data_IF_336127977123
#
_entry.id   IF_336127977123
#
_cell.length_a   1.000
_cell.length_b   1.000
_cell.length_c   1.000
_cell.angle_alpha   90.00
_cell.angle_beta   90.00
_cell.angle_gamma   90.00
#
_symmetry.space_group_name_H-M   'P 1'
#
loop_
_entity.id
_entity.type
_entity.pdbx_description
1 polymer ?
#
# COMPACT_ATOMS: atom_id res chain seq x y z
N UNK A 1 -10.94 14.15 -9.53
CA UNK A 1 -10.92 12.66 -9.06
C UNK A 1 -11.97 12.93 -8.00
N UNK A 2 -12.52 12.26 -7.95
CA UNK A 2 -14.10 11.84 -6.76
C UNK A 2 -13.04 11.44 -5.41
N UNK A 3 -13.43 11.44 -4.18
CA UNK A 3 -12.65 11.09 -2.90
C UNK A 3 -13.92 9.92 -2.32
N UNK A 4 -13.82 8.92 -2.20
CA UNK A 4 -14.22 7.47 -1.20
C UNK A 4 -14.40 7.88 0.02
N UNK A 5 -15.72 7.77 0.19
CA UNK A 5 -15.80 8.23 1.87
C UNK A 5 -16.27 6.90 2.59
N UNK A 6 -15.56 6.11 3.56
CA UNK A 6 -15.58 5.06 4.58
C UNK A 6 -14.79 5.10 5.29
N UNK A 7 -15.22 4.29 6.70
CA UNK A 7 -13.85 4.21 7.97
C UNK A 7 -13.14 3.20 7.44
N UNK A 8 -12.88 2.27 6.47
CA UNK A 8 -12.45 1.15 5.82
C UNK A 8 -12.71 0.80 4.71
N UNK A 9 -11.47 1.10 3.65
CA UNK A 9 -12.14 0.85 2.82
C UNK A 9 -11.07 -0.89 1.97
N UNK A 10 -11.64 -1.60 1.29
CA UNK A 10 -11.29 -2.84 1.03
C UNK A 10 -10.29 -2.76 -0.38
N UNK A 11 -9.70 -2.50 -0.81
CA UNK A 11 -8.81 -2.79 -1.99
C UNK A 11 -9.07 -4.33 -2.23
N UNK A 12 -9.51 -4.23 -3.79
CA UNK A 12 -9.97 -5.53 -4.28
C UNK A 12 -9.41 -5.42 -6.11
N UNK A 13 -8.99 -6.22 -6.40
CA UNK A 13 -8.56 -6.72 -8.20
C UNK A 13 -9.75 -7.54 -8.66
N UNK A 14 -10.62 -7.00 -9.26
CA UNK A 14 -11.37 -7.55 -10.49
C UNK A 14 -11.12 -8.15 -11.73
N UNK A 15 -10.91 -9.48 -11.72
CA UNK A 15 -10.34 -10.27 -13.47
C UNK A 15 -11.54 -11.29 -13.87
N UNK A 16 -11.08 -11.38 -14.71
CA UNK A 16 -12.50 -12.40 -15.42
C UNK A 16 -12.85 -13.77 -14.40
N UNK A 17 -11.67 -14.06 -13.96
CA UNK A 17 -12.21 -15.38 -12.71
C UNK A 17 -12.77 -14.87 -11.68
N UNK A 18 -12.66 -13.83 -11.17
CA UNK A 18 -13.48 -12.62 -10.23
C UNK A 18 -12.78 -11.92 -9.38
N UNK A 19 -13.69 -11.43 -8.63
CA UNK A 19 -12.74 -10.28 -7.48
C UNK A 19 -12.09 -10.66 -6.21
N UNK A 20 -11.05 -10.47 -6.35
CA UNK A 20 -10.35 -10.91 -5.06
C UNK A 20 -10.11 -9.68 -3.95
N UNK A 21 -9.73 -9.84 -2.74
CA UNK A 21 -9.41 -9.07 -1.79
C UNK A 21 -8.22 -8.40 -1.45
N UNK A 22 -7.33 -7.69 -1.39
CA UNK A 22 -6.03 -7.60 -1.29
C UNK A 22 -5.33 -7.19 0.01
N UNK A 23 -5.76 -6.23 0.25
CA UNK A 23 -5.81 -5.20 1.60
C UNK A 23 -6.88 -4.56 1.76
N UNK A 24 -6.92 -4.25 3.03
CA UNK A 24 -7.64 -2.96 3.83
C UNK A 24 -7.00 -2.18 4.35
N UNK A 25 -7.67 -0.50 3.98
CA UNK A 25 -7.28 0.56 4.64
C UNK A 25 -8.10 1.85 5.24
N UNK A 26 -7.86 2.63 5.98
CA UNK A 26 -8.44 3.66 6.58
C UNK A 26 -8.04 4.44 7.17
N UNK A 27 -8.82 5.08 7.87
CA UNK A 27 -8.54 6.21 9.41
C UNK A 27 -9.31 5.86 10.45
N UNK A 28 -7.94 6.63 11.61
CA UNK A 28 -8.74 5.72 13.01
C UNK A 28 -9.58 7.11 13.48
N UNK A 29 -10.51 6.94 14.04
CA UNK A 29 -11.47 8.16 14.38
C UNK A 29 -11.09 8.79 15.38
N UNK A 30 -10.00 8.20 16.02
CA UNK A 30 -9.60 8.92 17.50
C UNK A 30 -9.04 9.73 17.59
N UNK A 31 -8.27 9.81 16.36
CA UNK A 31 -6.70 10.24 16.44
C UNK A 31 -6.49 10.94 14.87
N UNK A 32 -7.20 10.37 13.78
CA UNK A 32 -6.75 10.40 13.03
C UNK A 32 -5.58 9.56 12.15
N UNK A 33 -5.10 8.60 12.73
CA UNK A 33 -4.63 7.46 11.98
C UNK A 33 -4.73 6.70 10.94
N UNK A 34 -3.56 6.81 9.95
CA UNK A 34 -3.98 5.36 8.93
C UNK A 34 -3.29 4.51 9.37
N UNK A 35 -4.63 3.59 8.94
CA UNK A 35 -4.11 1.98 9.12
C UNK A 35 -3.93 1.27 7.60
N UNK A 36 -3.27 -0.17 7.96
CA UNK A 36 -3.64 -0.65 6.03
C UNK A 36 -3.13 -1.97 6.70
N UNK A 37 -4.35 -2.65 6.68
CA UNK A 37 -4.09 -4.26 6.84
C UNK A 37 -4.39 -5.30 6.08
N UNK A 38 -3.36 -5.99 6.05
CA UNK A 38 -3.20 -7.37 4.93
C UNK A 38 -3.89 -8.41 5.21
N UNK A 39 -4.98 -8.73 5.16
CA UNK A 39 -5.43 -10.18 6.37
C UNK A 39 -6.12 -11.10 5.10
N UNK A 40 -5.71 -11.17 4.14
CA UNK A 40 -6.47 -12.08 3.06
C UNK A 40 -5.87 -12.70 1.78
N UNK A 41 -4.28 -12.76 2.56
CA UNK A 41 -3.77 -14.08 1.79
C UNK A 41 -3.32 -14.48 3.33
N UNK A 42 -3.88 -15.69 3.26
CA UNK A 42 -3.94 -16.83 4.61
C UNK A 42 -2.85 -17.64 4.58
N UNK A 43 -1.58 -17.09 5.02
CA UNK A 43 -0.26 -17.69 4.99
C UNK A 43 1.01 -17.33 6.04
N UNK A 44 1.74 -17.64 6.44
CA UNK A 44 2.76 -17.53 7.61
C UNK A 44 3.42 -16.61 6.83
N UNK A 45 3.63 -15.21 7.02
CA UNK A 45 4.78 -14.38 7.11
C UNK A 45 6.03 -14.13 8.01
N UNK A 46 6.12 -13.36 7.19
CA UNK A 46 8.01 -12.80 7.70
C UNK A 46 8.44 -11.36 8.00
N UNK A 47 8.11 -10.85 8.57
CA UNK A 47 8.58 -9.00 8.85
C UNK A 47 9.96 -9.04 9.08
N UNK A 48 10.45 -7.87 8.46
CA UNK A 48 11.89 -7.22 8.82
C UNK A 48 12.11 -5.87 8.51
N UNK A 49 13.13 -5.16 8.35
CA UNK A 49 13.62 -4.00 7.32
C UNK A 49 14.18 -4.47 6.67
N UNK A 50 13.95 -3.88 5.14
CA UNK A 50 14.66 -4.03 3.93
C UNK A 50 14.94 -2.61 4.00
N UNK A 51 16.51 -2.32 3.96
CA UNK A 51 17.16 -1.40 3.01
C UNK A 51 17.85 -1.54 2.33
N UNK A 52 17.82 0.08 1.78
CA UNK A 52 18.68 0.28 0.19
C UNK A 52 18.72 1.48 -0.39
N UNK A 53 19.93 1.56 -1.10
CA UNK A 53 20.58 3.30 -0.99
C UNK A 53 19.52 3.28 -3.11
N UNK A 54 19.46 4.66 -2.56
CA UNK A 54 18.47 5.47 -3.94
C UNK A 54 19.21 5.50 -4.88
N UNK A 55 19.25 4.91 -6.06
CA UNK A 55 19.59 4.86 -7.00
C UNK A 55 19.33 6.30 -7.76
N UNK A 56 19.81 6.64 -9.09
CA UNK A 56 19.62 7.81 -10.39
C UNK A 56 18.24 7.49 -10.42
N UNK A 57 17.60 6.83 -10.69
CA UNK A 57 16.44 6.55 -11.41
C UNK A 57 15.43 6.16 -9.98
N UNK A 58 15.53 6.41 -9.28
CA UNK A 58 14.46 6.52 -7.91
C UNK A 58 14.50 4.96 -7.15
N UNK A 59 15.00 4.08 -8.14
CA UNK A 59 15.17 2.62 -7.49
C UNK A 59 15.98 2.56 -6.66
N UNK A 60 16.07 1.22 -5.56
CA UNK A 60 17.13 0.62 -4.56
C UNK A 60 18.28 -0.60 -4.78
N UNK A 61 19.09 0.30 -4.91
CA UNK A 61 20.49 -0.42 -5.14
C UNK A 61 20.72 -0.74 -3.68
N UNK A 62 21.87 -2.50 -3.62
CA UNK A 62 22.36 -2.69 -2.70
C UNK A 62 21.83 -2.84 -1.59
N UNK A 63 20.52 -4.06 -1.72
CA UNK A 63 19.56 -4.12 -0.71
C UNK A 63 19.95 -5.17 0.29
N UNK A 64 19.66 -5.37 1.82
CA UNK A 64 19.37 -5.86 2.48
C UNK A 64 17.99 -5.71 3.40
N UNK A 65 17.77 -6.93 3.74
CA UNK A 65 16.62 -7.72 4.72
C UNK A 65 17.12 -8.28 5.93
N UNK A 66 16.96 -7.33 7.14
CA UNK A 66 16.97 -8.19 8.24
C UNK A 66 15.63 -9.01 8.87
N UNK A 67 15.24 -9.88 8.75
CA UNK A 67 13.87 -10.37 9.51
C UNK A 67 14.03 -10.35 11.12
N UNK A 68 12.57 -9.85 11.50
CA UNK A 68 12.77 -10.10 12.91
C UNK A 68 11.68 -10.75 13.04
N UNK A 69 10.62 -10.83 13.13
CA UNK A 69 10.06 -12.28 13.22
C UNK A 69 8.57 -12.43 12.21
N UNK A 70 7.97 -13.42 12.78
CA UNK A 70 7.08 -14.39 11.84
C UNK A 70 5.94 -13.93 12.39
N UNK A 71 4.75 -13.96 11.43
CA UNK A 71 3.46 -13.51 11.70
C UNK A 71 2.40 -14.27 10.81
N UNK A 72 1.25 -14.92 11.73
CA UNK A 72 0.45 -15.67 11.02
C UNK A 72 -1.05 -15.16 11.31
N UNK A 73 -1.06 -14.06 11.55
CA UNK A 73 -2.35 -13.22 11.07
C UNK A 73 -2.31 -11.73 10.44
N UNK A 74 -2.64 -11.74 9.44
CA UNK A 74 -2.09 -10.34 8.24
C UNK A 74 -1.85 -9.18 8.77
N UNK A 75 -0.45 -8.56 8.63
CA UNK A 75 -0.49 -6.90 9.73
C UNK A 75 -1.29 -6.72 9.48
N UNK A 76 -1.12 -5.56 10.82
CA UNK A 76 -1.70 -4.43 10.56
C UNK A 76 -0.85 -3.32 10.51
N UNK A 77 -0.14 -2.21 9.69
CA UNK A 77 0.17 -1.25 9.48
C UNK A 77 -0.19 -0.35 10.31
N UNK A 78 0.41 0.93 11.14
CA UNK A 78 -0.57 2.14 11.50
C UNK A 78 0.35 3.30 11.42
N UNK A 79 -0.11 4.27 10.97
CA UNK A 79 0.79 5.65 10.86
C UNK A 79 0.04 6.72 11.22
N UNK A 80 0.59 6.73 12.72
CA UNK A 80 0.01 8.31 13.69
C UNK A 80 0.46 9.90 13.21
N UNK A 81 -0.54 10.46 13.56
CA UNK A 81 -0.66 11.92 13.19
C UNK A 81 1.34 12.78 13.25
N UNK A 82 1.23 11.82 14.76
CA UNK A 82 2.86 12.75 14.90
C UNK A 82 4.18 11.95 13.88
N UNK A 83 4.06 11.10 13.16
CA UNK A 83 4.70 10.44 12.34
C UNK A 83 5.15 9.15 13.11
N UNK A 84 4.69 8.53 14.13
CA UNK A 84 4.72 7.34 14.69
C UNK A 84 4.46 5.81 13.96
N UNK A 85 5.09 5.22 13.34
CA UNK A 85 4.65 4.09 12.47
C UNK A 85 4.73 2.67 13.45
N UNK A 86 3.69 1.94 13.16
CA UNK A 86 3.69 0.97 13.86
C UNK A 86 3.16 -0.74 13.09
N UNK A 87 4.08 -1.57 13.57
CA UNK A 87 3.49 -2.95 13.10
C UNK A 87 2.38 -3.87 13.70
N UNK A 88 1.45 -4.25 13.74
CA UNK A 88 0.45 -5.39 14.49
C UNK A 88 1.13 -6.30 13.86
N UNK A 89 1.35 -7.68 14.73
CA UNK A 89 1.38 -9.11 14.31
C UNK A 89 -0.24 -10.24 14.76
N UNK A 90 -0.42 -9.72 15.81
CA UNK A 90 -1.58 -10.52 16.36
C UNK A 90 -2.71 -9.67 16.56
N UNK A 91 -2.72 -8.90 16.20
CA UNK A 91 -3.84 -7.54 15.96
C UNK A 91 -4.18 -7.05 17.04
N UNK A 92 -3.27 -7.09 18.11
CA UNK A 92 -3.02 -5.93 19.10
C UNK A 92 -1.77 -5.13 18.72
N UNK A 93 -1.61 -3.73 18.48
CA UNK A 93 -0.35 -2.95 18.24
C UNK A 93 0.61 -3.78 19.54
N UNK A 94 1.80 -4.75 19.18
CA UNK A 94 2.63 -4.85 19.72
C UNK A 94 4.33 -4.19 19.10
N UNK A 95 4.21 -2.64 19.80
CA UNK A 95 5.23 -2.01 19.44
C UNK A 95 6.48 -2.16 19.09
N UNK A 96 6.70 -3.51 18.82
CA UNK A 96 8.24 -3.43 19.04
C UNK A 96 9.12 -3.45 17.29
N UNK A 97 8.47 -2.99 16.65
CA UNK A 97 8.63 -2.63 15.02
C UNK A 97 8.28 -0.80 15.04
N UNK A 98 8.61 0.04 16.10
CA UNK A 98 8.18 1.07 16.11
C UNK A 98 9.15 2.09 15.39
N UNK A 99 8.78 2.78 14.40
CA UNK A 99 9.65 3.99 13.83
C UNK A 99 9.39 5.08 14.04
N UNK A 100 9.81 6.18 14.40
CA UNK A 100 9.77 7.81 14.22
C UNK A 100 9.94 8.09 12.99
N UNK A 101 8.85 8.09 12.03
CA UNK A 101 8.94 8.82 10.53
C UNK A 101 8.70 10.56 10.74
N UNK A 102 8.12 10.81 9.48
CA UNK A 102 7.52 11.94 9.46
C UNK A 102 6.15 12.63 10.08
N UNK A 103 5.81 13.69 10.47
CA UNK A 103 4.25 13.72 10.83
C UNK A 103 3.48 13.62 9.47
N UNK A 104 2.34 13.31 9.60
CA UNK A 104 1.03 12.92 8.56
C UNK A 104 1.18 14.36 7.75
N UNK A 105 0.92 15.57 8.74
CA UNK A 105 0.84 16.90 8.28
C UNK A 105 2.01 17.23 7.03
N UNK A 106 3.16 16.79 7.13
CA UNK A 106 4.72 17.04 6.35
C UNK A 106 4.70 16.09 5.60
N UNK A 107 4.16 14.63 5.86
CA UNK A 107 4.53 13.42 4.48
C UNK A 107 4.24 14.36 3.53
N UNK A 108 5.40 13.73 2.76
CA UNK A 108 5.34 13.99 0.96
C UNK A 108 5.56 12.46 0.37
N UNK A 109 4.85 12.35 -0.89
CA UNK A 109 5.40 11.11 -1.69
C UNK A 109 5.03 9.97 -1.53
N UNK A 110 4.60 8.67 -1.35
CA UNK A 110 4.50 7.90 -1.32
C UNK A 110 4.86 6.87 0.25
N UNK A 111 3.86 6.61 1.28
CA UNK A 111 3.96 5.68 2.09
C UNK A 111 4.00 4.54 2.08
N UNK A 112 3.62 3.52 1.69
CA UNK A 112 3.81 2.37 1.52
C UNK A 112 3.59 1.46 -0.40
N UNK A 113 4.34 0.78 -0.74
CA UNK A 113 3.81 -0.16 -2.21
C UNK A 113 3.61 -1.74 -1.09
N UNK A 114 2.70 -1.96 -2.03
CA UNK A 114 1.92 -3.30 -2.14
C UNK A 114 1.94 -4.38 -3.09
N UNK A 115 2.30 -5.48 -3.29
CA UNK A 115 2.42 -6.23 -4.47
C UNK A 115 2.03 -7.70 -3.90
N UNK A 116 1.23 -7.89 -4.75
CA UNK A 116 0.59 -9.49 -4.72
C UNK A 116 0.52 -9.96 -6.19
N UNK A 117 0.83 -11.08 -5.72
CA UNK A 117 0.94 -11.90 -6.95
C UNK A 117 -0.06 -13.22 -7.15
N UNK A 118 -0.10 -13.91 -8.06
CA UNK A 118 -1.42 -15.04 -8.00
C UNK A 118 -2.65 -14.48 -6.92
N UNK A 119 -3.82 -13.68 -7.79
CA UNK A 119 -4.69 -13.05 -6.90
C UNK A 119 -5.71 -13.83 -6.69
N UNK A 120 -5.78 -14.89 -7.38
CA UNK A 120 -6.68 -16.20 -7.60
C UNK A 120 -7.09 -17.07 -5.91
N UNK A 121 -5.60 -16.65 -4.99
CA UNK A 121 -5.39 -17.50 -3.68
C UNK A 121 -5.93 -16.49 -2.84
N UNK A 122 -5.52 -15.05 -2.85
CA UNK A 122 -6.70 -13.97 -1.99
C UNK A 122 -8.00 -14.64 -2.28
N UNK A 123 -8.25 -14.21 -0.53
CA UNK A 123 -10.13 -14.17 -0.61
C UNK A 123 -11.07 -13.57 -1.28
N UNK A 124 -11.81 -14.40 -2.00
CA UNK A 124 -12.83 -13.67 -2.73
C UNK A 124 -13.88 -12.88 -2.22
N UNK A 125 -14.06 -11.70 -3.31
CA UNK A 125 -15.14 -10.83 -3.06
C UNK A 125 -16.52 -11.81 -2.59
N UNK A 126 -17.26 -11.45 -1.34
CA UNK A 126 -18.62 -12.41 -1.31
C UNK A 126 -19.67 -11.11 -1.09
N UNK A 127 -20.96 -11.97 -1.80
CA UNK A 127 -22.19 -11.07 -1.97
C UNK A 127 -22.62 -10.52 -0.57
N UNK A 128 -21.98 -11.31 0.48
CA UNK A 128 -22.05 -10.66 2.15
C UNK A 128 -21.42 -9.12 2.30
N UNK A 129 -20.12 -9.74 0.99
CA UNK A 129 -19.11 -8.03 1.51
C UNK A 129 -20.20 -6.92 0.71
N UNK A 130 -20.66 -6.96 -0.25
CA UNK A 130 -21.17 -6.02 -0.89
C UNK A 130 -22.73 -5.70 -0.48
N UNK A 131 -23.08 -6.59 0.38
CA UNK A 131 -24.42 -6.10 1.26
C UNK A 131 -24.37 -5.02 2.81
N UNK A 132 -22.94 -5.25 3.20
CA UNK A 132 -22.06 -4.09 4.18
C UNK A 132 -22.52 -2.93 3.48
N UNK A 133 -23.18 -2.52 5.00
CA UNK A 133 -23.03 -0.73 4.97
C UNK A 133 -21.54 0.26 4.42
N UNK A 134 -21.60 0.72 3.68
CA UNK A 134 -20.81 1.34 2.53
C UNK A 134 -20.33 2.51 3.22
N UNK A 135 -20.65 3.09 4.10
CA UNK A 135 -20.57 4.09 5.39
C UNK A 135 -19.26 3.82 6.44
N UNK A 136 -19.53 2.59 6.85
CA UNK A 136 -18.70 1.39 7.62
C UNK A 136 -17.89 0.87 7.02
N UNK A 137 -17.94 -0.27 5.60
CA UNK A 137 -16.80 -0.84 4.96
C UNK A 137 -16.93 -0.36 3.34
N UNK A 138 -16.40 0.16 2.72
CA UNK A 138 -16.75 -0.04 1.41
C UNK A 138 -15.93 -0.69 0.40
N UNK A 139 -16.17 -1.49 -0.47
CA UNK A 139 -15.30 -2.39 -1.56
C UNK A 139 -14.96 -1.51 -2.87
N UNK A 140 -13.26 -1.07 -2.80
CA UNK A 140 -13.05 -0.57 -4.45
C UNK A 140 -12.28 -1.54 -4.95
N UNK A 141 -13.30 -1.89 -6.03
CA UNK A 141 -12.41 -3.18 -7.13
C UNK A 141 -11.80 -2.25 -8.08
N UNK A 142 -10.04 -2.38 -8.29
CA UNK A 142 -9.63 -2.20 -9.87
C UNK A 142 -9.73 -3.26 -10.90
N UNK A 143 -10.79 -3.02 -11.91
CA UNK A 143 -11.13 -4.30 -12.63
C UNK A 143 -10.37 -3.71 -13.73
N UNK A 144 -10.02 -5.42 -14.83
CA UNK A 144 -9.14 -5.86 -14.99
C UNK A 144 -9.87 -6.57 -16.08
N UNK A 145 -10.13 -6.11 -17.94
CA UNK A 145 -10.58 -7.26 -18.58
C UNK A 145 -9.98 -8.63 -19.05
N UNK A 146 -8.79 -8.80 -18.84
CA UNK A 146 -7.81 -9.80 -18.74
C UNK A 146 -7.13 -10.25 -17.55
N UNK A 147 -6.78 -11.58 -17.58
CA UNK A 147 -6.33 -11.96 -16.26
C UNK A 147 -5.18 -11.47 -16.03
N UNK A 148 -4.66 -11.45 -14.73
CA UNK A 148 -3.70 -10.73 -14.18
C UNK A 148 -2.55 -11.70 -13.22
N UNK A 149 -1.30 -11.79 -13.73
CA UNK A 149 -0.45 -12.40 -12.95
C UNK A 149 -0.37 -12.02 -11.36
N UNK A 150 -0.85 -10.46 -11.25
CA UNK A 150 -0.49 -9.77 -10.52
C UNK A 150 -0.64 -8.18 -10.51
N UNK A 151 -0.26 -7.86 -9.80
CA UNK A 151 -0.60 -6.29 -9.19
C UNK A 151 0.29 -5.44 -8.22
N UNK A 152 0.74 -4.55 -8.52
CA UNK A 152 1.40 -3.45 -7.81
C UNK A 152 0.03 -2.14 -7.00
N UNK A 153 0.29 -1.89 -5.99
CA UNK A 153 -0.23 -0.52 -5.37
C UNK A 153 1.01 0.06 -4.54
N UNK A 154 0.74 1.36 -5.22
CA UNK A 154 1.46 2.65 -4.46
C UNK A 154 0.25 3.53 -3.89
N UNK A 155 0.69 3.71 -2.67
CA UNK A 155 -0.09 4.72 -1.67
C UNK A 155 0.49 6.06 -1.17
N UNK A 156 -0.31 6.90 -1.61
CA UNK A 156 -0.04 8.47 -1.41
C UNK A 156 -0.60 9.13 -0.42
N UNK A 157 -0.11 9.96 0.28
CA UNK A 157 -0.82 10.85 0.54
C UNK A 157 -0.62 12.44 -0.10
N UNK A 158 -1.99 12.65 -0.48
CA UNK A 158 -2.21 14.22 -0.73
C UNK A 158 -3.26 14.96 0.11
N UNK A 159 -2.99 16.26 -0.02
CA UNK A 159 -3.69 16.92 0.68
C UNK A 159 -5.30 16.65 -0.42
N UNK A 160 -6.61 17.13 0.25
CA UNK A 160 -7.33 17.71 -0.69
C UNK A 160 -7.17 18.68 -1.61
N UNK A 161 -6.90 19.74 -1.36
CA UNK A 161 -6.31 20.37 -2.01
C UNK A 161 -5.45 20.36 -3.25
N UNK A 162 -4.45 19.61 -3.26
CA UNK A 162 -4.14 18.85 -4.63
C UNK A 162 -4.82 18.46 -5.19
N UNK A 163 -5.80 17.44 -5.29
CA UNK A 163 -6.86 16.78 -5.62
C UNK A 163 -8.13 18.08 -6.66
N UNK A 164 -7.89 19.00 -6.14
CA UNK A 164 -8.92 20.02 -7.05
C UNK A 164 -8.12 20.89 -7.95
N UNK A 165 -6.65 21.06 -8.48
CA UNK A 165 -6.26 21.62 -8.85
C UNK A 165 -5.84 21.37 -10.21
N UNK A 166 -6.85 20.00 -10.87
CA UNK A 166 -6.72 20.02 -12.24
C UNK A 166 -8.22 19.54 -12.44
N UNK A 167 -8.65 19.92 -13.74
CA UNK A 167 -10.10 19.70 -14.77
C UNK A 167 -9.34 19.43 -16.01
N UNK A 168 -9.45 17.76 -16.23
CA UNK A 168 -9.59 17.28 -18.20
C UNK A 168 -10.85 16.57 -17.82
N UNK A 169 -11.68 17.27 -18.38
CA UNK A 169 -13.11 16.88 -18.73
C UNK A 169 -13.19 15.51 -19.14
N UNK A 170 -13.74 14.27 -18.24
CA UNK A 170 -14.11 12.90 -18.02
C UNK A 170 -15.23 12.33 -17.15
N UNK A 171 -16.69 11.58 -17.60
CA UNK A 171 -17.78 11.49 -16.54
C UNK A 171 -17.01 10.81 -15.29
N UNK A 172 -16.63 10.62 -14.08
CA UNK A 172 -16.23 10.22 -13.32
C UNK A 172 -16.62 8.48 -13.05
N UNK A 173 -15.85 7.57 -13.00
CA UNK A 173 -15.41 6.44 -12.24
C UNK A 173 -14.34 7.06 -11.62
N UNK A 174 -14.65 5.78 -10.43
CA UNK A 174 -13.60 6.76 -9.29
C UNK A 174 -11.89 6.71 -9.73
N UNK A 175 -11.98 6.13 -10.74
CA UNK A 175 -10.38 5.94 -10.90
C UNK A 175 -10.16 7.19 -11.71
N UNK A 176 -9.13 7.57 -10.74
CA UNK A 176 -8.35 9.03 -11.68
C UNK A 176 -6.71 8.53 -12.48
N UNK A 177 -6.14 9.09 -13.30
CA UNK A 177 -5.20 9.19 -14.01
C UNK A 177 -4.32 9.49 -12.42
N UNK A 178 -2.60 9.12 -12.61
CA UNK A 178 -2.02 9.79 -11.62
C UNK A 178 -0.34 9.75 -12.47
N UNK A 179 0.08 10.68 -12.75
CA UNK A 179 1.68 10.93 -13.23
C UNK A 179 2.19 10.51 -12.24
N UNK A 180 3.80 10.02 -12.69
CA UNK A 180 4.86 9.89 -11.44
C UNK A 180 6.13 10.96 -11.77
N UNK A 181 6.77 11.17 -10.60
CA UNK A 181 8.03 12.34 -11.36
C UNK A 181 8.96 12.09 -12.27
N UNK A 182 9.27 11.15 -12.44
CA UNK A 182 9.92 10.43 -13.30
C UNK A 182 9.36 10.21 -14.86
N UNK A 183 8.06 9.39 -14.96
CA UNK A 183 7.96 9.38 -16.23
C UNK A 183 6.49 9.78 -16.00
N UNK A 184 5.84 9.98 -17.37
CA UNK A 184 4.50 10.72 -18.04
C UNK A 184 3.59 9.31 -17.47
N UNK A 185 3.91 8.58 -16.94
CA UNK A 185 2.49 7.29 -17.24
C UNK A 185 1.24 7.31 -16.29
N UNK A 186 0.71 7.56 -16.82
CA UNK A 186 -0.82 7.69 -16.27
C UNK A 186 -1.33 6.45 -15.38
N UNK A 187 -1.37 6.63 -14.21
CA UNK A 187 -1.94 5.19 -13.35
C UNK A 187 -3.24 5.14 -13.24
N UNK A 188 -3.77 4.24 -13.18
CA UNK A 188 -5.53 4.44 -12.44
C UNK A 188 -5.60 4.28 -11.41
N UNK A 189 -5.70 5.17 -10.56
CA UNK A 189 -6.00 5.30 -8.82
C UNK A 189 -7.09 6.02 -8.46
N UNK A 190 -7.35 5.38 -6.98
CA UNK A 190 -8.40 5.80 -6.27
C UNK A 190 -8.57 6.61 -5.03
N UNK A 191 -8.95 7.43 -4.84
CA UNK A 191 -9.13 8.53 -3.59
C UNK A 191 -9.91 8.19 -2.34
N UNK A 192 -9.23 7.46 -1.63
CA UNK A 192 -10.00 7.38 -0.06
C UNK A 192 -9.64 8.61 1.20
N UNK A 193 -10.75 9.36 1.65
CA UNK A 193 -11.10 10.19 2.51
C UNK A 193 -11.79 9.92 3.86
N UNK A 194 -10.99 10.52 4.98
CA UNK A 194 -11.76 10.27 5.97
C UNK A 194 -13.56 10.76 5.69
N UNK A 195 -14.39 10.00 6.30
CA UNK A 195 -15.38 10.32 6.76
C UNK A 195 -16.18 11.72 7.11
N UNK A 196 -16.80 12.64 6.86
CA UNK A 196 -16.44 14.46 6.60
C UNK A 196 -17.18 14.37 8.50
N UNK A 197 -17.75 13.51 8.83
CA UNK A 197 -18.50 13.31 10.40
C UNK A 197 -16.78 12.74 11.41
N UNK A 198 -16.03 12.08 10.88
CA UNK A 198 -14.86 11.55 11.88
C UNK A 198 -13.81 12.46 11.15
N UNK A 199 -13.85 13.43 10.37
CA UNK A 199 -12.76 13.79 9.49
C UNK A 199 -11.88 15.02 11.22
N UNK A 200 -10.28 14.43 10.79
CA UNK A 200 -9.39 14.85 11.89
C UNK A 200 -8.23 15.83 11.00
N UNK A 201 -8.15 15.83 9.79
CA UNK A 201 -7.29 16.39 8.81
C UNK A 201 -7.34 16.54 7.33
N UNK A 202 -7.30 17.44 6.02
CA UNK A 202 -7.43 16.96 4.94
C UNK A 202 -6.29 16.18 4.04
N UNK A 203 -6.14 15.32 4.73
CA UNK A 203 -5.26 14.20 3.71
C UNK A 203 -6.38 13.19 3.56
N UNK A 204 -5.74 12.99 1.92
CA UNK A 204 -6.75 12.20 1.49
C UNK A 204 -5.50 10.64 0.57
N UNK A 205 -5.78 9.28 1.14
CA UNK A 205 -4.80 8.39 0.46
C UNK A 205 -5.27 7.75 -1.06
N UNK A 206 -4.40 8.36 -1.48
CA UNK A 206 -4.12 7.85 -3.60
C UNK A 206 -3.66 6.48 -3.52
N UNK A 207 -4.87 5.87 -3.68
CA UNK A 207 -4.28 4.50 -3.93
C UNK A 207 -4.04 4.07 -6.03
N UNK A 208 -2.67 3.79 -5.91
CA UNK A 208 -2.11 3.67 -7.82
C UNK A 208 -1.90 2.55 -7.61
N UNK A 209 -2.20 1.79 -9.26
CA UNK A 209 -2.59 0.45 -9.38
C UNK A 209 -1.36 0.36 -10.61
N UNK A 210 -0.96 -0.61 -10.84
CA UNK A 210 -0.69 -1.20 -12.21
C UNK A 210 -0.40 -2.67 -12.14
N UNK A 211 -0.56 -3.42 -13.32
CA UNK A 211 -1.05 -4.92 -13.23
C UNK A 211 0.69 -5.04 -13.49
N UNK A 212 1.22 -6.43 -13.05
CA UNK A 212 1.99 -6.98 -13.29
C UNK A 212 2.49 -7.41 -14.71
N UNK A 213 3.33 -7.42 -15.62
CA UNK A 213 3.91 -8.04 -17.01
C UNK A 213 3.69 -9.62 -16.57
N UNK A 214 2.92 -10.70 -17.40
CA UNK A 214 3.45 -12.22 -17.33
C UNK A 214 4.88 -12.51 -17.76
N UNK A 215 5.44 -11.58 -17.66
CA UNK A 215 7.03 -11.53 -17.77
C UNK A 215 7.50 -12.13 -16.74
N UNK A 216 7.22 -11.81 -15.49
CA UNK A 216 7.62 -11.85 -13.92
C UNK A 216 6.75 -12.87 -13.23
N UNK A 217 7.40 -14.17 -13.67
CA UNK A 217 6.63 -15.47 -13.10
C UNK A 217 7.02 -15.65 -11.23
N UNK A 218 6.92 -15.43 -10.76
CA UNK A 218 6.94 -15.96 -9.30
C UNK A 218 5.81 -17.34 -9.03
N UNK A 219 6.14 -18.29 -9.32
CA UNK A 219 5.15 -19.65 -9.08
C UNK A 219 4.28 -19.77 -8.38
N UNK A 220 5.03 -18.97 -7.14
CA UNK A 220 4.36 -18.95 -6.05
C UNK A 220 3.20 -17.77 -5.25
N UNK A 221 1.91 -17.49 -5.03
CA UNK A 221 1.00 -16.55 -4.27
C UNK A 221 2.18 -16.10 -3.67
N UNK A 222 2.20 -14.47 -3.52
CA UNK A 222 2.80 -13.91 -2.67
C UNK A 222 1.98 -12.28 -2.34
N UNK A 223 2.17 -11.72 -1.24
CA UNK A 223 2.32 -10.13 -0.27
C UNK A 223 3.56 -9.79 0.06
N UNK A 224 3.72 -8.98 -0.54
CA UNK A 224 4.70 -8.09 -0.44
C UNK A 224 4.26 -6.70 0.49
N UNK A 225 4.62 -6.26 0.95
CA UNK A 225 4.37 -4.77 1.89
C UNK A 225 5.64 -4.10 2.30
N UNK A 226 6.22 -3.03 1.70
CA UNK A 226 7.24 -2.32 1.99
C UNK A 226 6.82 -0.62 2.24
N UNK A 227 7.14 -0.05 3.50
CA UNK A 227 6.82 0.87 4.48
C UNK A 227 6.63 1.10 5.87
N UNK A 228 6.80 2.34 6.07
CA UNK A 228 7.02 3.31 5.72
C UNK A 228 8.15 3.71 4.91
N UNK A 229 8.60 4.32 3.96
CA UNK A 229 9.59 4.86 3.55
C UNK A 229 10.67 5.80 4.23
N UNK A 230 11.61 5.85 4.50
CA UNK A 230 12.63 6.17 5.36
C UNK A 230 13.91 6.63 4.72
N UNK A 231 13.99 7.81 4.51
CA UNK A 231 15.38 8.34 3.85
C UNK A 231 16.24 9.13 5.36
N UNK A 232 16.79 8.07 5.43
CA UNK A 232 18.03 8.66 6.52
C UNK A 232 19.19 9.07 5.95
N UNK A 233 19.70 10.40 6.37
CA UNK A 233 21.11 11.18 5.97
C UNK A 233 22.12 10.42 6.54
N UNK A 234 22.95 9.65 5.44
CA UNK A 234 24.31 9.37 5.90
C UNK A 234 25.37 9.92 4.84
N UNK A 235 26.24 10.48 5.77
CA UNK A 235 27.17 11.32 5.53
C UNK A 235 28.46 10.63 4.02
N UNK A 236 28.63 9.33 4.76
CA UNK A 236 29.15 8.44 3.44
C UNK A 236 28.04 8.15 2.24
N UNK A 237 27.04 8.83 2.33
CA UNK A 237 26.00 8.34 1.35
C UNK A 237 25.15 9.61 0.62
N UNK A 238 25.65 10.45 -0.10
CA UNK A 238 25.27 11.96 -0.07
C UNK A 238 23.38 12.03 -0.55
N UNK A 239 23.07 10.54 -1.28
CA UNK A 239 21.70 10.43 -1.47
C UNK A 239 20.84 10.32 -1.10
N UNK A 240 21.43 9.86 0.44
CA UNK A 240 20.62 9.13 1.56
C UNK A 240 20.73 7.67 1.61
N UNK A 241 20.13 6.98 2.20
CA UNK A 241 20.53 5.48 2.31
C UNK A 241 18.42 5.13 2.90
N UNK A 242 17.70 4.59 2.41
CA UNK A 242 16.29 4.31 2.25
C UNK A 242 16.25 3.50 3.51
N UNK A 243 15.34 3.53 4.39
CA UNK A 243 14.94 2.28 5.24
C UNK A 243 13.80 1.94 5.09
N UNK A 244 13.19 0.71 4.84
CA UNK A 244 11.64 0.53 5.03
C UNK A 244 11.66 -0.63 5.72
N UNK A 245 10.50 -0.82 6.53
CA UNK A 245 9.87 -1.87 7.24
C UNK A 245 9.02 -2.36 5.89
N UNK A 246 9.54 -3.98 5.95
CA UNK A 246 8.73 -5.14 5.10
C UNK A 246 8.19 -6.23 5.33
N UNK A 247 7.46 -6.71 4.81
CA UNK A 247 6.26 -8.14 5.08
C UNK A 247 6.23 -8.43 3.93
N UNK A 248 6.80 -10.12 4.08
CA UNK A 248 6.55 -10.94 3.17
C UNK A 248 5.54 -11.97 3.47
N UNK A 249 5.05 -12.64 2.52
CA UNK A 249 3.94 -13.44 2.93
C UNK A 249 4.26 -14.48 1.13
N UNK A 250 4.47 -15.48 1.34
CA UNK A 250 4.64 -16.61 2.43
C UNK A 250 5.99 -16.51 2.82
N UNK A 251 6.61 -16.48 4.13
CA UNK A 251 7.45 -16.17 5.03
C UNK A 251 8.84 -16.95 4.03
N UNK A 252 8.82 -18.20 3.34
CA UNK A 252 9.45 -18.83 2.50
C UNK A 252 10.47 -18.18 1.61
N UNK A 253 9.64 -17.26 0.93
CA UNK A 253 10.06 -16.18 -0.77
C UNK A 253 10.63 -15.60 0.21
N UNK A 254 11.24 -14.94 1.63
CA UNK A 254 11.69 -13.86 1.93
C UNK A 254 13.50 -13.55 1.22
N UNK A 255 13.99 -15.04 1.20
CA UNK A 255 15.02 -14.75 1.01
C UNK A 255 15.18 -14.21 -1.12
N UNK A 256 14.04 -14.70 -1.61
CA UNK A 256 14.41 -14.74 -2.79
C UNK A 256 13.43 -12.94 -3.33
N UNK A 257 12.73 -12.58 -2.49
CA UNK A 257 11.77 -11.47 -3.24
C UNK A 257 12.77 -10.36 -2.63
N UNK A 258 13.75 -10.16 -1.98
CA UNK A 258 14.30 -8.82 -1.90
C UNK A 258 15.47 -8.97 -3.04
N UNK A 259 15.71 -9.68 -3.88
CA UNK A 259 16.51 -9.31 -5.11
C UNK A 259 15.44 -9.24 -6.37
N UNK A 260 14.13 -9.67 -6.17
CA UNK A 260 13.23 -9.44 -7.30
C UNK A 260 12.22 -8.14 -6.77
N UNK A 261 12.69 -7.27 -5.95
CA UNK A 261 11.46 -5.97 -5.50
C UNK A 261 12.07 -5.14 -6.94
N UNK A 262 11.37 -5.20 -8.00
CA UNK A 262 12.03 -4.03 -9.33
C UNK A 262 12.23 -2.57 -8.58
N UNK A 263 12.73 -1.65 -9.28
CA UNK A 263 12.86 0.32 -8.67
C UNK A 263 11.19 -0.03 -8.18
N UNK A 264 10.92 0.61 -7.05
CA UNK A 264 10.05 1.28 -6.54
C UNK A 264 10.35 2.62 -7.52
N UNK A 265 9.22 2.88 -8.59
CA UNK A 265 9.34 4.21 -8.91
C UNK A 265 8.45 5.12 -8.01
N UNK A 266 9.60 5.81 -7.17
CA UNK A 266 9.26 7.00 -6.16
C UNK A 266 9.33 8.06 -6.91
#
# INVERSE_FOLDING_TARGET
MAIHESRRHVIAVETPSGAYKIFALGYNKRDGSLFIDLPYLKCDGLVGAATGIRNEAGGLSDRDFIPFGTTKYGIKFSYHPDGRTHFSQDGKIRTNLSHNGMALSKKTGPICTIIAHRLCEFTRVSQQDLRKDSTKKGICALISSVELPGAVFTVFLKSENDLKSSPSTGVGSPVGEMTTPTETIALPAIAIGQPLMDRCHDRVLIVAYRPLSVASIVPESYLLFQGPYVETQDEAIPKGKLVTQSVVYPACLAGDLIRSISSIDL
#
